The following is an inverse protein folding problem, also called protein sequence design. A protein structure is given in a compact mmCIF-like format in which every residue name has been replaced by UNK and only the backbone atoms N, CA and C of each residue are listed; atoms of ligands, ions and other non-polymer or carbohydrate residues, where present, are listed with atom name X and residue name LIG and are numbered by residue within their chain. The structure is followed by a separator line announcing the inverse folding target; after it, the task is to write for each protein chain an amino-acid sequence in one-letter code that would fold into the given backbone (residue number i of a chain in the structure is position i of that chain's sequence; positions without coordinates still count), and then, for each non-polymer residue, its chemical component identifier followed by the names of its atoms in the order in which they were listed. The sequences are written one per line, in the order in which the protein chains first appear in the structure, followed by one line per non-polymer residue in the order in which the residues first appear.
data_IF_215507221498
#
_entry.id   IF_215507221498
#
_cell.length_a   1.000
_cell.length_b   1.000
_cell.length_c   1.000
_cell.angle_alpha   90.00
_cell.angle_beta   90.00
_cell.angle_gamma   90.00
#
_symmetry.space_group_name_H-M   'P 1'
#
loop_
_entity.id
_entity.type
_entity.pdbx_description
1 polymer ?
#
# COMPACT_ATOMS: atom_id res chain seq x y z
N UNK A 1 -35.38 -19.14 -32.37
CA UNK A 1 -33.33 -18.45 -32.24
C UNK A 1 -33.82 -18.05 -30.71
N UNK A 2 -33.40 -18.73 -29.63
CA UNK A 2 -33.29 -18.34 -28.27
C UNK A 2 -31.51 -18.02 -28.04
N UNK A 3 -31.11 -16.44 -28.14
CA UNK A 3 -29.89 -16.10 -27.91
C UNK A 3 -29.86 -16.32 -26.20
N UNK A 4 -28.93 -17.00 -26.27
CA UNK A 4 -28.30 -17.32 -25.40
C UNK A 4 -27.77 -16.37 -23.85
N UNK A 5 -28.50 -15.78 -23.24
CA UNK A 5 -27.72 -15.12 -22.06
C UNK A 5 -26.16 -15.54 -21.82
N UNK A 6 -25.41 -14.41 -22.41
CA UNK A 6 -23.65 -14.12 -21.94
C UNK A 6 -23.59 -13.63 -21.48
N UNK A 7 -24.00 -14.28 -19.62
CA UNK A 7 -23.47 -13.41 -18.71
C UNK A 7 -21.99 -13.08 -18.54
N UNK A 8 -21.83 -11.82 -19.19
CA UNK A 8 -20.13 -11.96 -19.22
C UNK A 8 -19.68 -11.32 -17.71
N UNK A 9 -18.49 -12.08 -17.42
CA UNK A 9 -18.32 -11.45 -15.79
C UNK A 9 -17.58 -10.06 -15.95
N UNK A 10 -18.17 -9.37 -15.27
CA UNK A 10 -16.99 -8.21 -15.37
C UNK A 10 -16.35 -7.74 -14.39
N UNK A 11 -15.02 -6.97 -14.05
CA UNK A 11 -14.43 -7.03 -13.10
C UNK A 11 -15.26 -6.48 -12.03
N UNK A 12 -16.06 -5.23 -11.95
CA UNK A 12 -16.72 -4.52 -11.30
C UNK A 12 -18.09 -4.27 -11.48
N UNK A 13 -18.95 -4.17 -10.37
CA UNK A 13 -20.00 -4.35 -10.51
C UNK A 13 -20.69 -2.53 -9.77
N UNK A 14 -21.24 -1.93 -11.06
CA UNK A 14 -21.78 -0.65 -11.15
C UNK A 14 -22.98 -0.56 -10.28
N UNK A 15 -23.62 -1.45 -10.35
CA UNK A 15 -25.07 -1.70 -9.12
C UNK A 15 -24.89 -1.49 -7.84
N UNK A 16 -23.69 -2.22 -7.34
CA UNK A 16 -22.87 -2.29 -6.13
C UNK A 16 -22.71 -0.93 -5.56
N UNK A 17 -21.68 -0.39 -6.69
CA UNK A 17 -21.03 1.02 -6.26
C UNK A 17 -22.15 2.05 -6.55
N UNK A 18 -22.74 1.88 -6.90
CA UNK A 18 -23.97 2.91 -6.68
C UNK A 18 -24.87 2.52 -5.48
N UNK A 19 -25.65 1.89 -4.80
CA UNK A 19 -25.79 1.21 -3.87
C UNK A 19 -25.25 1.61 -2.51
N UNK A 20 -23.87 1.40 -2.52
CA UNK A 20 -23.24 1.58 -1.33
C UNK A 20 -23.30 2.56 -0.84
N UNK A 21 -23.88 2.86 0.73
CA UNK A 21 -23.97 3.94 1.61
C UNK A 21 -23.52 3.98 3.03
N UNK A 22 -22.32 3.46 2.84
CA UNK A 22 -21.94 3.15 4.59
C UNK A 22 -20.37 3.49 4.00
N UNK A 23 -19.76 4.72 4.77
CA UNK A 23 -18.64 5.17 4.68
C UNK A 23 -18.06 5.66 6.15
N UNK A 24 -16.56 5.42 6.24
CA UNK A 24 -16.18 5.62 7.65
C UNK A 24 -14.88 7.13 7.44
N UNK A 25 -15.17 8.24 7.98
CA UNK A 25 -14.56 9.02 7.65
C UNK A 25 -12.97 9.15 7.72
N UNK A 26 -12.13 8.01 8.61
CA UNK A 26 -10.79 7.17 9.26
C UNK A 26 -10.76 6.11 9.78
N UNK A 27 -9.88 5.64 9.25
CA UNK A 27 -9.44 4.50 9.50
C UNK A 27 -8.30 4.54 10.71
N UNK A 28 -8.13 5.96 10.75
CA UNK A 28 -6.61 5.91 11.90
C UNK A 28 -6.89 5.25 13.36
N UNK A 29 -7.99 5.07 13.67
CA UNK A 29 -8.39 4.18 15.11
C UNK A 29 -8.30 2.91 15.49
N UNK A 30 -8.51 2.57 13.64
CA UNK A 30 -8.20 0.82 13.77
C UNK A 30 -6.55 0.82 13.42
N UNK A 31 -6.26 1.56 13.11
CA UNK A 31 -4.86 1.45 13.33
C UNK A 31 -3.97 1.64 14.19
N UNK A 32 -4.37 2.37 14.98
CA UNK A 32 -3.79 2.34 16.71
C UNK A 32 -4.35 1.60 17.13
N UNK A 33 -5.28 0.72 17.37
CA UNK A 33 -5.56 -0.26 17.94
C UNK A 33 -4.80 -1.48 17.51
N UNK A 34 -4.46 -2.17 16.24
CA UNK A 34 -3.36 -3.27 15.66
C UNK A 34 -2.17 -2.72 15.92
N UNK A 35 -1.49 -1.66 15.98
CA UNK A 35 -0.23 -1.68 16.46
C UNK A 35 0.01 -1.92 17.91
N UNK A 36 -0.95 -0.35 18.79
CA UNK A 36 -0.96 -0.99 20.23
C UNK A 36 -0.81 -2.69 20.53
N UNK A 37 -1.45 -3.55 19.55
CA UNK A 37 -1.83 -4.81 19.76
C UNK A 37 -0.55 -5.71 19.22
N UNK A 38 0.69 -4.91 19.06
CA UNK A 38 1.39 -5.48 18.59
C UNK A 38 1.79 -5.95 17.01
N UNK A 39 0.63 -5.56 16.07
CA UNK A 39 0.62 -6.17 14.68
C UNK A 39 1.45 -5.59 13.74
N UNK A 40 2.02 -6.42 12.80
CA UNK A 40 3.01 -5.45 12.00
C UNK A 40 2.25 -4.81 11.10
N UNK A 41 2.72 -3.91 10.86
CA UNK A 41 1.23 -3.27 9.83
C UNK A 41 2.40 -2.30 8.99
N UNK A 42 2.10 -2.94 7.51
CA UNK A 42 2.90 -1.65 6.62
C UNK A 42 2.00 -1.30 5.96
N UNK A 43 2.14 -0.17 4.91
CA UNK A 43 1.34 0.78 4.12
C UNK A 43 2.47 0.86 3.29
N UNK A 44 1.99 0.51 1.84
CA UNK A 44 2.65 0.52 0.37
C UNK A 44 1.42 1.30 -0.66
N UNK A 45 2.28 2.53 -1.68
CA UNK A 45 1.95 3.18 -2.22
C UNK A 45 2.91 3.22 -3.54
N UNK A 46 2.46 3.19 -4.57
CA UNK A 46 2.96 3.70 -6.29
C UNK A 46 3.16 5.22 -6.07
N UNK A 47 4.22 5.86 -6.45
CA UNK A 47 4.39 7.33 -6.23
C UNK A 47 4.15 8.03 -7.43
N UNK A 48 3.22 6.53 -8.84
CA UNK A 48 2.60 7.40 -9.35
C UNK A 48 1.37 7.61 -10.06
N UNK A 49 0.60 6.89 -8.67
CA UNK A 49 -1.01 7.09 -8.83
C UNK A 49 -1.22 8.30 -8.38
N UNK A 50 -2.04 8.73 -8.97
CA UNK A 50 -3.14 10.05 -9.73
C UNK A 50 -4.38 9.59 -8.79
N UNK A 51 -4.89 8.75 -8.59
CA UNK A 51 -6.28 8.19 -7.58
C UNK A 51 -6.10 8.36 -6.13
N UNK A 52 -4.70 7.84 -5.91
CA UNK A 52 -4.49 7.74 -4.50
C UNK A 52 -3.45 7.98 -4.24
N UNK A 53 -3.07 9.32 -4.21
CA UNK A 53 -1.27 9.63 -4.10
C UNK A 53 -0.86 9.25 -2.95
N UNK A 54 0.57 9.28 -3.09
CA UNK A 54 1.44 8.94 -1.61
C UNK A 54 1.70 10.18 -0.57
N UNK A 55 1.35 11.30 -1.12
CA UNK A 55 1.24 12.29 -0.30
C UNK A 55 -0.10 12.13 0.37
N UNK A 56 -1.50 12.01 -0.13
CA UNK A 56 -2.16 11.49 0.82
C UNK A 56 -1.96 10.27 1.65
N UNK A 57 -1.21 9.38 1.69
CA UNK A 57 -1.19 8.62 2.20
C UNK A 57 0.07 8.85 3.82
N UNK A 58 0.82 9.58 2.90
CA UNK A 58 2.18 9.91 4.06
C UNK A 58 1.14 10.81 5.07
N UNK A 59 0.36 11.75 4.92
CA UNK A 59 -0.47 12.30 6.13
C UNK A 59 -1.43 11.53 6.50
N UNK A 60 -1.73 10.35 6.49
CA UNK A 60 -2.41 9.63 7.08
C UNK A 60 -1.99 8.99 7.99
N UNK A 61 -0.46 8.57 8.00
CA UNK A 61 0.52 7.84 8.59
C UNK A 61 0.83 8.52 9.70
N UNK A 62 1.34 10.20 9.05
CA UNK A 62 2.10 11.23 10.11
C UNK A 62 1.03 11.43 10.66
N UNK A 63 -0.52 11.68 10.94
CA UNK A 63 -1.86 11.54 11.56
C UNK A 63 -1.78 10.58 12.73
N UNK A 64 -1.17 9.90 12.56
CA UNK A 64 -0.59 8.54 13.56
C UNK A 64 -0.41 9.19 14.67
N UNK A 65 0.90 9.90 14.31
CA UNK A 65 1.73 10.92 15.65
C UNK A 65 2.49 9.55 16.23
N UNK A 66 2.90 8.57 15.51
CA UNK A 66 3.97 7.91 15.87
C UNK A 66 5.37 8.21 15.68
N UNK A 67 6.54 7.54 16.66
CA UNK A 67 7.68 8.20 16.93
C UNK A 67 8.33 6.91 15.55
N UNK A 68 9.39 8.28 14.92
CA UNK A 68 10.31 7.50 13.43
C UNK A 68 11.34 6.94 14.54
N UNK A 69 11.25 5.59 13.79
CA UNK A 69 12.29 4.74 13.78
C UNK A 69 13.43 4.17 13.57
N UNK A 70 13.12 4.92 11.92
CA UNK A 70 14.10 5.50 10.57
C UNK A 70 13.99 5.93 9.87
N UNK A 71 14.30 7.03 9.51
CA UNK A 71 14.25 8.21 8.39
C UNK A 71 13.74 7.88 7.46
N UNK A 72 13.50 8.54 6.73
CA UNK A 72 12.89 8.48 5.25
C UNK A 72 14.20 8.00 4.28
N UNK A 73 14.40 6.77 3.67
CA UNK A 73 15.47 6.28 2.98
C UNK A 73 15.23 5.82 2.03
N UNK A 74 15.81 5.86 1.00
CA UNK A 74 15.71 4.79 -0.30
C UNK A 74 15.85 3.38 0.02
N UNK A 75 15.02 2.46 -0.68
CA UNK A 75 15.16 1.07 -0.84
C UNK A 75 15.73 0.38 -2.47
N UNK A 76 16.15 -0.63 -2.34
CA UNK A 76 17.35 -1.01 -3.35
C UNK A 76 16.42 -2.71 -3.96
N UNK A 77 17.10 -2.72 -5.07
CA UNK A 77 16.55 -3.85 -5.63
C UNK A 77 16.91 -3.73 -7.28
N UNK A 78 18.30 -4.84 -7.47
CA UNK A 78 19.01 -5.11 -8.53
C UNK A 78 19.76 -4.13 -8.36
N UNK A 79 20.21 -3.17 -7.81
CA UNK A 79 21.20 -1.97 -7.54
C UNK A 79 21.01 -0.86 -8.34
N UNK A 80 19.31 -0.82 -7.87
CA UNK A 80 18.16 0.18 -8.31
C UNK A 80 17.55 0.62 -6.90
N UNK A 81 17.00 2.12 -7.41
CA UNK A 81 16.13 2.43 -6.56
C UNK A 81 14.98 2.07 -6.46
N UNK A 82 14.35 1.23 -5.91
CA UNK A 82 13.31 0.70 -6.00
C UNK A 82 11.81 1.62 -5.67
N UNK A 83 12.37 2.41 -4.03
CA UNK A 83 11.24 3.04 -3.80
C UNK A 83 12.05 3.52 -2.45
N UNK A 84 11.29 4.29 -1.76
CA UNK A 84 11.52 5.20 -0.26
C UNK A 84 10.77 3.84 0.71
N UNK A 85 11.37 4.62 1.82
CA UNK A 85 10.31 4.10 2.89
C UNK A 85 11.09 5.06 4.91
N UNK A 86 9.96 5.19 5.25
CA UNK A 86 10.57 5.39 6.88
C UNK A 86 9.71 4.23 7.85
N UNK A 87 10.58 4.00 8.58
CA UNK A 87 10.31 3.34 9.83
C UNK A 87 9.37 4.20 10.79
N UNK A 88 8.52 3.81 11.32
CA UNK A 88 7.75 4.48 12.77
C UNK A 88 7.80 2.84 13.55
N UNK A 89 7.58 3.84 14.85
CA UNK A 89 7.23 2.34 16.21
C UNK A 89 6.13 2.08 15.82
N UNK A 90 5.68 0.57 14.90
CA UNK A 90 4.70 -0.10 15.20
C UNK A 90 4.05 -0.09 13.39
N UNK A 91 4.71 0.62 12.52
CA UNK A 91 4.37 0.84 11.52
C UNK A 91 5.51 1.29 10.38
N UNK A 92 5.34 0.46 8.88
CA UNK A 92 6.42 0.75 7.88
C UNK A 92 5.85 1.60 6.85
N UNK A 93 6.12 2.41 6.64
CA UNK A 93 5.36 3.21 5.03
C UNK A 93 6.41 3.02 3.92
N UNK A 94 5.88 2.53 3.23
CA UNK A 94 6.80 2.33 1.60
C UNK A 94 6.82 2.88 0.45
N UNK A 95 7.01 2.96 -0.48
CA UNK A 95 6.78 3.42 -1.58
C UNK A 95 7.24 2.64 -2.99
N UNK A 96 6.91 2.61 -3.69
CA UNK A 96 7.26 1.71 -4.92
C UNK A 96 7.62 2.88 -6.05
N UNK A 97 8.73 3.05 -6.58
CA UNK A 97 9.11 4.16 -7.15
C UNK A 97 8.90 3.81 -9.22
N UNK A 98 7.51 4.46 -9.61
CA UNK A 98 7.29 4.54 -10.74
C UNK A 98 6.63 3.32 -10.89
N UNK A 99 5.80 2.93 -10.30
CA UNK A 99 4.48 2.29 -9.42
C UNK A 99 2.85 3.28 -9.76
N UNK A 100 1.97 2.80 -10.44
CA UNK A 100 0.63 3.14 -10.31
C UNK A 100 -0.47 2.42 -9.12
N UNK A 101 -1.75 2.83 -9.23
CA UNK A 101 -2.28 2.33 -8.38
C UNK A 101 -2.42 0.60 -8.51
N UNK A 102 -2.10 -0.22 -9.06
CA UNK A 102 -2.00 -1.65 -9.18
C UNK A 102 -0.28 -2.13 -9.19
N UNK A 103 0.05 -1.38 -8.25
CA UNK A 103 1.81 -1.68 -7.92
C UNK A 103 2.19 -3.22 -8.57
N UNK A 104 1.23 -4.48 -8.32
CA UNK A 104 2.04 -5.74 -8.57
C UNK A 104 2.01 -5.75 -10.05
N UNK A 105 1.13 -4.91 -10.58
CA UNK A 105 0.83 -5.02 -12.27
C UNK A 105 1.84 -4.15 -13.10
N UNK A 106 1.84 -2.64 -11.79
CA UNK A 106 3.23 -2.13 -13.07
C UNK A 106 4.77 -2.34 -12.47
N UNK A 107 4.93 -2.79 -11.18
CA UNK A 107 6.31 -3.05 -10.55
C UNK A 107 6.44 -4.71 -10.16
N UNK A 108 6.07 -5.60 -10.76
CA UNK A 108 5.66 -7.09 -10.84
C UNK A 108 7.29 -7.21 -9.46
N UNK A 109 8.24 -7.53 -10.00
CA UNK A 109 9.34 -7.49 -9.39
C UNK A 109 10.15 -6.64 -8.07
N UNK A 110 9.58 -5.45 -7.62
CA UNK A 110 9.40 -4.36 -6.68
C UNK A 110 7.94 -5.25 -5.82
N UNK A 111 7.20 -5.46 -6.28
CA UNK A 111 5.88 -5.71 -5.47
C UNK A 111 6.22 -6.89 -4.98
N UNK A 112 6.71 -8.08 -5.61
CA UNK A 112 6.95 -9.28 -5.14
C UNK A 112 8.14 -9.30 -3.68
N UNK A 113 9.49 -8.84 -4.28
CA UNK A 113 10.05 -8.23 -3.45
C UNK A 113 9.77 -7.77 -1.54
N UNK A 114 8.77 -6.45 -1.97
CA UNK A 114 7.90 -5.89 -0.97
C UNK A 114 6.97 -6.98 -0.44
N UNK A 115 6.24 -7.45 -0.59
CA UNK A 115 5.35 -8.68 0.10
C UNK A 115 6.20 -9.70 1.01
N UNK A 116 7.53 -10.34 0.07
CA UNK A 116 8.30 -11.32 1.06
C UNK A 116 9.25 -10.47 1.66
N UNK A 117 9.65 -9.18 1.61
CA UNK A 117 10.08 -9.12 3.06
C UNK A 117 8.76 -8.64 4.11
N UNK A 118 7.81 -8.62 3.78
CA UNK A 118 7.01 -8.47 5.00
C UNK A 118 6.71 -9.67 5.67
N UNK A 119 6.47 -10.34 4.75
CA UNK A 119 5.79 -12.19 5.30
C UNK A 119 7.16 -12.66 5.94
N UNK A 120 8.06 -12.10 5.25
CA UNK A 120 9.84 -13.10 6.08
C UNK A 120 10.13 -11.69 7.32
N UNK A 121 9.65 -10.72 7.88
CA UNK A 121 9.76 -10.27 8.60
C UNK A 121 11.38 -9.34 8.36
N UNK A 122 12.30 -9.16 7.05
CA UNK A 122 12.94 -8.90 7.14
C UNK A 122 12.91 -7.29 6.69
N UNK A 123 13.89 -6.73 6.73
CA UNK A 123 14.46 -5.03 6.01
C UNK A 123 14.64 -5.09 5.06
N UNK A 124 13.75 -3.76 4.18
CA UNK A 124 14.13 -3.75 3.12
C UNK A 124 15.81 -3.14 2.63
N UNK A 125 16.66 -3.74 1.77
CA UNK A 125 17.45 -3.49 1.20
C UNK A 125 18.33 -1.93 1.20
N UNK A 126 19.28 -1.71 2.12
CA UNK A 126 19.49 0.33 1.89
C UNK A 126 20.28 0.26 1.63
N UNK A 127 21.37 -0.60 0.61
CA UNK A 127 22.43 -0.82 0.43
C UNK A 127 22.23 -1.32 -1.12
N UNK A 128 22.66 -0.39 -2.22
CA UNK A 128 23.26 -1.04 -3.84
C UNK A 128 23.59 -2.44 -4.01
#
# INVERSE_FOLDING_TARGET
MNLTYFHFHLPCSDSILKSYNFSVLSILPIYSKLIKAGLRVWLYSGDADGRVPVIGSRYCVEALGLPIKSQWQPWYLNKQVAGRFVEYHGMTMVTIRGAGHLVPLNKPTEGIALIDAFLLGKQLPTHR
#
